data_IF_225560417875
#
_entry.id   IF_225560417875
#
_cell.length_a   1.000
_cell.length_b   1.000
_cell.length_c   1.000
_cell.angle_alpha   90.00
_cell.angle_beta   90.00
_cell.angle_gamma   90.00
#
_symmetry.space_group_name_H-M   'P 1'
#
loop_
_entity.id
_entity.type
_entity.pdbx_description
1 polymer ?
#
# COMPACT_ATOMS: atom_id res chain seq x y z
N UNK A 1 14.81 -39.36 48.55
CA UNK A 1 14.51 -38.59 47.73
C UNK A 1 14.98 -38.38 46.88
N UNK A 2 13.69 -38.17 46.27
CA UNK A 2 13.65 -36.97 45.57
C UNK A 2 13.86 -36.36 44.40
N UNK A 3 14.39 -37.13 43.01
CA UNK A 3 14.39 -36.70 41.67
C UNK A 3 13.18 -37.20 40.33
N UNK A 4 12.91 -38.38 40.42
CA UNK A 4 12.22 -38.94 39.36
C UNK A 4 10.93 -38.31 39.22
N UNK A 5 10.28 -37.84 40.12
CA UNK A 5 8.85 -37.64 40.14
C UNK A 5 8.37 -35.82 39.03
N UNK A 6 9.55 -35.06 39.49
CA UNK A 6 9.21 -33.84 38.61
C UNK A 6 9.71 -33.81 37.12
N UNK A 7 10.46 -35.22 36.53
CA UNK A 7 10.79 -34.83 35.10
C UNK A 7 9.18 -35.14 34.37
N UNK A 8 8.30 -35.85 34.65
CA UNK A 8 7.28 -36.97 34.12
C UNK A 8 6.20 -35.53 34.40
N UNK A 9 6.11 -34.64 35.44
CA UNK A 9 5.03 -33.56 35.20
C UNK A 9 5.76 -32.02 34.51
N UNK A 10 6.38 -32.23 33.60
CA UNK A 10 7.15 -30.95 32.88
C UNK A 10 6.77 -31.42 31.65
N UNK A 11 6.65 -32.89 31.04
CA UNK A 11 6.73 -33.12 29.81
C UNK A 11 4.88 -32.71 29.43
N UNK A 12 3.84 -32.88 30.08
CA UNK A 12 2.87 -32.78 30.03
C UNK A 12 1.93 -31.56 30.20
N UNK A 13 3.09 -30.98 30.23
CA UNK A 13 2.50 -29.55 30.19
C UNK A 13 3.18 -29.11 28.78
N UNK A 14 3.99 -29.10 28.29
CA UNK A 14 4.63 -28.35 27.02
C UNK A 14 3.82 -28.80 25.98
N UNK A 15 3.24 -29.98 26.01
CA UNK A 15 2.05 -30.38 24.52
C UNK A 15 1.20 -29.57 24.47
N UNK A 16 0.14 -29.11 25.61
CA UNK A 16 -0.98 -28.37 25.93
C UNK A 16 -1.03 -26.95 24.98
N UNK A 17 -0.07 -26.15 25.34
CA UNK A 17 0.19 -25.07 24.67
C UNK A 17 0.48 -24.74 23.20
N UNK A 18 0.54 -25.67 22.54
CA UNK A 18 0.41 -25.85 21.35
C UNK A 18 -0.81 -25.61 20.61
N UNK A 19 -1.56 -24.54 20.93
CA UNK A 19 -2.72 -24.00 19.93
C UNK A 19 -2.09 -23.57 18.51
N UNK A 20 -2.23 -24.28 17.45
CA UNK A 20 -2.17 -23.05 16.66
C UNK A 20 -3.24 -21.98 16.67
N UNK A 21 -2.64 -20.93 16.58
CA UNK A 21 -3.59 -19.99 16.26
C UNK A 21 -4.30 -19.66 14.94
N UNK A 22 -5.88 -20.36 14.55
CA UNK A 22 -6.62 -20.48 13.24
C UNK A 22 -6.26 -18.96 12.68
N UNK A 23 -5.55 -19.24 11.79
CA UNK A 23 -4.85 -18.21 10.42
C UNK A 23 -6.48 -18.13 9.99
N UNK A 24 -7.16 -16.83 10.51
CA UNK A 24 -8.29 -16.15 10.07
C UNK A 24 -8.34 -16.09 8.35
N UNK A 25 -8.55 -16.92 7.99
CA UNK A 25 -8.47 -17.07 6.24
C UNK A 25 -8.66 -15.40 5.60
N UNK A 26 -7.68 -14.30 5.49
CA UNK A 26 -8.07 -13.31 4.66
C UNK A 26 -7.81 -13.39 3.38
N UNK A 27 -7.89 -14.60 3.18
CA UNK A 27 -8.31 -15.11 1.25
C UNK A 27 -9.71 -14.89 1.33
N UNK A 28 -10.58 -14.11 2.05
CA UNK A 28 -11.70 -13.39 1.34
C UNK A 28 -10.94 -12.77 0.22
N UNK A 29 -11.20 -13.19 -1.18
CA UNK A 29 -11.24 -12.57 -2.19
C UNK A 29 -11.48 -11.06 -2.08
N UNK A 30 -10.30 -10.75 -2.31
CA UNK A 30 -9.86 -8.96 -2.72
C UNK A 30 -10.13 -9.59 -4.44
N UNK A 31 -11.12 -9.91 -5.27
CA UNK A 31 -11.46 -10.11 -6.35
C UNK A 31 -10.69 -8.82 -7.15
N UNK A 32 -9.91 -8.75 -7.52
CA UNK A 32 -9.51 -7.93 -8.43
C UNK A 32 -10.51 -7.45 -9.71
N UNK A 33 -10.90 -6.14 -9.09
CA UNK A 33 -12.19 -5.53 -10.08
C UNK A 33 -10.62 -4.72 -11.32
N UNK A 34 -10.59 -4.96 -12.43
CA UNK A 34 -9.72 -4.36 -13.05
C UNK A 34 -9.98 -2.85 -12.89
N UNK A 35 -8.83 -2.21 -11.90
CA UNK A 35 -9.22 -0.95 -11.04
C UNK A 35 -8.52 0.16 -12.58
N UNK A 36 -8.39 0.08 -13.41
CA UNK A 36 -7.85 0.87 -14.53
C UNK A 36 -8.76 2.04 -14.87
N UNK A 37 -9.82 1.52 -15.06
CA UNK A 37 -10.81 2.23 -15.72
C UNK A 37 -11.83 3.60 -14.73
N UNK A 38 -11.51 2.86 -13.16
CA UNK A 38 -12.39 3.23 -12.09
C UNK A 38 -11.75 4.41 -11.34
N UNK A 39 -10.72 4.43 -11.16
CA UNK A 39 -9.91 5.28 -10.16
C UNK A 39 -10.28 7.14 -10.67
N UNK A 40 -10.64 7.47 -9.65
CA UNK A 40 -11.10 8.59 -9.43
C UNK A 40 -9.95 9.57 -8.92
N UNK A 41 -9.18 10.40 -10.00
CA UNK A 41 -8.48 11.49 -9.83
C UNK A 41 -8.30 12.01 -8.42
N UNK A 42 -8.93 13.08 -8.35
CA UNK A 42 -9.32 13.84 -6.90
C UNK A 42 -9.19 13.21 -5.53
N UNK A 43 -10.01 11.35 -5.42
CA UNK A 43 -10.09 10.78 -4.48
C UNK A 43 -8.55 9.81 -4.19
N UNK A 44 -8.58 9.65 -5.22
CA UNK A 44 -7.38 8.45 -5.18
C UNK A 44 -5.95 8.78 -5.85
N UNK A 45 -5.86 9.74 -6.95
CA UNK A 45 -4.76 10.03 -7.19
C UNK A 45 -3.83 11.48 -7.06
N UNK A 46 -4.82 12.73 -6.39
CA UNK A 46 -4.04 13.87 -6.71
C UNK A 46 -3.82 13.39 -4.91
N UNK A 47 -4.31 13.12 -3.89
CA UNK A 47 -3.49 12.82 -2.69
C UNK A 47 -2.29 12.46 -2.85
N UNK A 48 -1.59 11.06 -3.67
CA UNK A 48 -0.42 10.89 -3.38
C UNK A 48 0.49 11.90 -4.07
N UNK A 49 0.29 12.39 -5.40
CA UNK A 49 0.69 13.75 -6.03
C UNK A 49 0.99 14.53 -4.76
N UNK A 50 -0.12 15.30 -3.92
CA UNK A 50 0.00 16.12 -2.62
C UNK A 50 1.24 16.12 -2.23
N UNK A 51 1.49 14.65 -1.01
CA UNK A 51 2.03 14.24 -0.37
C UNK A 51 3.65 14.01 -1.05
N UNK A 52 4.10 14.19 -2.37
CA UNK A 52 5.21 14.36 -2.92
C UNK A 52 5.85 15.52 -3.51
N UNK A 53 4.55 16.02 -3.98
CA UNK A 53 5.23 16.76 -5.60
C UNK A 53 4.33 18.88 -5.02
N UNK A 54 3.90 18.71 -3.85
CA UNK A 54 2.87 19.74 -3.36
C UNK A 54 4.39 21.02 -3.30
N UNK A 55 5.63 21.20 -3.16
CA UNK A 55 6.19 22.30 -3.06
C UNK A 55 6.20 23.32 -4.38
N UNK A 56 6.51 21.76 -5.44
CA UNK A 56 6.94 22.59 -6.51
C UNK A 56 5.45 22.70 -7.65
N UNK A 57 4.66 21.73 -7.46
CA UNK A 57 3.91 21.45 -8.67
C UNK A 57 2.56 21.69 -8.39
N UNK A 58 1.91 22.14 -7.64
CA UNK A 58 0.74 22.76 -6.46
C UNK A 58 0.53 24.43 -6.16
N UNK A 59 -0.33 25.01 -6.27
CA UNK A 59 -0.91 26.36 -5.70
C UNK A 59 0.77 27.16 -5.23
N UNK A 60 1.18 27.84 -5.75
CA UNK A 60 2.39 28.56 -4.91
C UNK A 60 3.62 28.21 -4.90
N UNK A 61 3.53 26.82 -5.77
CA UNK A 61 5.41 26.35 -6.08
C UNK A 61 5.30 26.65 -7.42
N UNK A 62 7.05 26.98 -7.24
CA UNK A 62 7.60 27.39 -8.71
C UNK A 62 7.62 26.44 -9.74
N UNK A 63 7.04 25.62 -9.75
CA UNK A 63 7.10 24.90 -11.38
C UNK A 63 5.37 24.94 -11.72
N UNK A 64 4.71 25.34 -10.41
CA UNK A 64 2.79 25.16 -11.07
C UNK A 64 2.33 25.67 -12.32
N UNK A 65 3.58 27.03 -12.46
CA UNK A 65 2.34 27.62 -13.80
C UNK A 65 2.95 26.60 -15.20
N UNK A 66 3.64 25.84 -15.36
CA UNK A 66 4.37 25.20 -16.29
C UNK A 66 4.17 23.65 -16.23
N UNK A 67 3.89 23.20 -15.45
CA UNK A 67 3.46 21.75 -14.99
C UNK A 67 2.73 21.16 -13.73
N UNK A 68 1.31 21.65 -13.72
CA UNK A 68 0.68 21.56 -12.66
C UNK A 68 0.38 20.18 -12.17
N UNK A 69 0.14 19.66 -11.15
CA UNK A 69 -0.07 18.56 -10.54
C UNK A 69 -1.35 18.07 -9.34
N UNK A 70 -1.99 19.34 -10.01
CA UNK A 70 -3.56 19.31 -9.36
C UNK A 70 -4.23 19.35 -10.41
N UNK A 71 -3.74 18.79 -11.44
CA UNK A 71 -4.60 18.90 -13.01
C UNK A 71 -4.47 17.23 -13.22
N UNK A 72 -4.96 16.09 -14.16
CA UNK A 72 -5.41 14.96 -14.22
C UNK A 72 -4.77 15.00 -15.74
N UNK A 73 -5.29 15.89 -16.02
CA UNK A 73 -4.65 16.10 -17.51
C UNK A 73 -2.99 15.84 -18.15
N UNK A 74 -2.29 17.34 -17.32
CA UNK A 74 -0.97 17.33 -17.25
C UNK A 74 -0.66 15.92 -15.91
N UNK A 75 -1.07 15.05 -15.54
CA UNK A 75 -0.32 13.80 -15.17
C UNK A 75 -0.57 12.50 -16.01
N UNK A 76 -1.61 12.82 -16.81
CA UNK A 76 -1.98 11.67 -18.13
C UNK A 76 -1.18 12.08 -19.61
N UNK A 77 -0.34 13.51 -19.42
CA UNK A 77 0.49 13.75 -20.55
C UNK A 77 2.08 13.56 -20.01
N UNK A 78 2.32 13.55 -18.90
CA UNK A 78 3.76 13.12 -18.29
C UNK A 78 3.79 12.09 -17.35
N UNK A 79 3.24 10.92 -17.75
CA UNK A 79 3.53 9.45 -16.65
C UNK A 79 4.73 9.02 -16.95
N UNK A 80 5.41 9.11 -17.75
CA UNK A 80 6.98 8.68 -17.26
C UNK A 80 7.86 9.36 -16.13
N UNK A 81 7.46 10.60 -15.95
CA UNK A 81 8.04 11.77 -15.22
C UNK A 81 7.43 11.28 -13.47
N UNK A 82 6.32 11.26 -13.46
CA UNK A 82 5.40 10.83 -12.03
C UNK A 82 5.83 9.48 -11.99
N UNK A 83 5.91 8.46 -12.91
CA UNK A 83 6.16 6.87 -12.19
C UNK A 83 7.75 6.92 -11.68
N UNK A 84 8.41 7.76 -12.54
CA UNK A 84 9.72 7.56 -11.91
C UNK A 84 9.80 8.28 -10.43
N UNK A 85 9.39 8.90 -10.47
CA UNK A 85 9.03 9.86 -8.69
C UNK A 85 8.30 9.25 -8.01
N UNK A 86 7.51 8.43 -7.72
CA UNK A 86 6.87 6.91 -7.35
C UNK A 86 6.02 5.87 -8.41
N UNK A 87 7.30 4.56 -8.09
CA UNK A 87 7.33 3.66 -8.96
C UNK A 87 6.98 2.43 -8.06
N UNK A 88 7.19 2.71 -6.77
CA UNK A 88 6.86 1.10 -6.09
C UNK A 88 6.03 1.38 -4.99
N UNK A 89 6.02 0.21 -4.84
CA UNK A 89 4.48 0.37 -3.43
C UNK A 89 3.32 0.37 -4.05
N UNK A 90 1.88 0.36 -2.83
CA UNK A 90 0.72 0.64 -3.36
C UNK A 90 0.40 2.10 -4.16
N UNK A 91 0.99 3.04 -3.63
CA UNK A 91 0.91 4.56 -4.62
C UNK A 91 1.06 4.49 -5.95
N UNK A 92 2.79 3.58 -6.38
CA UNK A 92 3.06 3.06 -7.59
C UNK A 92 2.46 2.59 -8.45
N UNK A 93 1.68 1.36 -7.64
CA UNK A 93 0.62 0.41 -8.18
C UNK A 93 -0.86 1.19 -8.92
N UNK A 94 -1.13 2.03 -7.86
CA UNK A 94 -2.43 2.94 -8.40
C UNK A 94 -2.16 3.73 -9.54
N UNK A 95 -1.32 4.61 -9.18
CA UNK A 95 -0.75 5.61 -10.28
C UNK A 95 -0.55 4.44 -11.88
N UNK A 96 -0.05 3.83 -11.55
CA UNK A 96 0.27 2.79 -12.96
C UNK A 96 -1.07 2.35 -13.37
N UNK A 97 -2.03 2.04 -12.63
CA UNK A 97 -3.45 1.33 -13.07
C UNK A 97 -4.41 2.43 -13.40
N UNK A 98 -4.46 3.86 -13.09
CA UNK A 98 -4.73 5.66 -13.89
C UNK A 98 -4.24 5.73 -14.86
N UNK A 99 -2.93 5.51 -15.40
CA UNK A 99 -2.19 5.93 -16.93
C UNK A 99 -1.88 4.86 -17.79
N UNK A 100 -2.27 3.91 -17.03
CA UNK A 100 -2.90 2.60 -18.25
C UNK A 100 -4.83 3.09 -19.06
#
# INVERSE_FOLDING_TARGET
MKTSLFLLLCGLMYCLQWQPIPQRDLSKTAQAVPVSDTLDFVSEIQPILEKKCNPCHFPGGKMYDSLPFDQEKTIREHPEGVLKRISSGEEGRLLRAFLN
#
